data_IF_679403644156
#
_entry.id   IF_679403644156
#
_cell.length_a   1.000
_cell.length_b   1.000
_cell.length_c   1.000
_cell.angle_alpha   90.00
_cell.angle_beta   90.00
_cell.angle_gamma   90.00
#
_symmetry.space_group_name_H-M   'P 1'
#
loop_
_entity.id
_entity.type
_entity.pdbx_description
1 polymer ?
#
# COMPACT_ATOMS: atom_id res chain seq x y z
N UNK A 1 -0.14 18.78 1.20
CA UNK A 1 -0.76 17.50 2.05
C UNK A 1 -1.96 17.13 0.78
N UNK A 2 -2.44 16.76 0.14
CA UNK A 2 -3.43 16.09 -1.12
C UNK A 2 -4.26 15.48 -0.15
N UNK A 3 -5.51 15.72 -0.20
CA UNK A 3 -6.72 14.58 1.24
C UNK A 3 -7.22 14.03 -0.20
N UNK A 4 -6.97 12.61 -0.19
CA UNK A 4 -7.36 11.87 -0.74
C UNK A 4 -8.82 11.23 -0.09
N UNK A 5 -10.27 11.30 -0.68
CA UNK A 5 -11.75 10.50 0.01
C UNK A 5 -11.73 8.91 -0.50
N UNK A 6 -12.21 8.46 0.65
CA UNK A 6 -12.52 7.49 0.50
C UNK A 6 -14.01 7.19 0.90
N UNK A 7 -14.05 5.93 0.22
CA UNK A 7 -15.57 5.62 0.72
C UNK A 7 -15.46 5.06 2.45
N UNK A 8 -16.88 5.53 3.10
CA UNK A 8 -17.20 5.44 4.75
C UNK A 8 -16.58 3.47 5.21
N UNK A 9 -16.88 2.53 4.44
CA UNK A 9 -17.04 1.25 4.40
C UNK A 9 -15.33 0.87 4.60
N UNK A 10 -14.61 1.73 3.03
CA UNK A 10 -13.46 1.58 3.19
C UNK A 10 -12.07 1.77 4.42
N UNK A 11 -12.87 3.27 4.75
CA UNK A 11 -12.22 4.04 6.10
C UNK A 11 -12.78 3.22 7.05
N UNK A 12 -13.46 2.46 7.55
CA UNK A 12 -14.02 1.48 8.54
C UNK A 12 -12.78 0.42 8.03
N UNK A 13 -12.90 -0.41 7.38
CA UNK A 13 -11.58 -1.40 6.85
C UNK A 13 -10.68 -1.05 7.54
N UNK A 14 -9.62 0.12 7.38
CA UNK A 14 -8.68 0.52 7.23
C UNK A 14 -8.29 0.93 8.67
N UNK A 15 -8.97 1.32 9.80
CA UNK A 15 -9.37 1.44 10.88
C UNK A 15 -8.93 -0.41 11.59
N UNK A 16 -10.13 -1.27 11.09
CA UNK A 16 -9.79 -2.26 11.87
C UNK A 16 -8.12 -2.94 11.15
N UNK A 17 -8.11 -2.93 10.38
CA UNK A 17 -6.59 -3.52 9.91
C UNK A 17 -5.33 -2.55 10.44
N UNK A 18 -5.70 -1.40 10.44
CA UNK A 18 -4.87 -0.65 11.78
C UNK A 18 -4.63 -1.26 12.97
N UNK A 19 -5.69 -1.74 13.56
CA UNK A 19 -5.51 -1.90 14.57
C UNK A 19 -5.17 -3.57 15.21
N UNK A 20 -5.09 -4.07 14.09
CA UNK A 20 -4.92 -5.36 14.17
C UNK A 20 -2.86 -5.42 13.71
N UNK A 21 -2.66 -4.55 12.65
CA UNK A 21 -1.35 -4.18 12.17
C UNK A 21 -0.44 -3.19 13.01
N UNK A 22 -1.02 -2.81 14.22
CA UNK A 22 -0.36 -1.78 14.82
C UNK A 22 0.56 -0.68 14.41
N UNK A 23 -0.27 -0.15 13.23
CA UNK A 23 0.15 1.57 12.72
C UNK A 23 -0.96 1.94 13.14
N UNK A 24 -0.43 3.39 12.62
CA UNK A 24 -1.63 4.06 12.71
C UNK A 24 -2.57 4.05 11.09
N UNK A 25 -3.92 4.50 11.08
CA UNK A 25 -4.82 4.31 9.88
C UNK A 25 -3.98 5.09 8.46
N UNK A 26 -3.32 6.18 8.66
CA UNK A 26 -2.54 6.74 6.91
C UNK A 26 -1.61 5.55 7.22
N UNK A 27 -0.72 5.17 7.71
CA UNK A 27 0.12 3.99 7.26
C UNK A 27 -0.35 2.98 6.61
N UNK A 28 -1.55 2.04 7.61
CA UNK A 28 -2.51 1.38 6.55
C UNK A 28 -3.22 1.52 5.36
N UNK A 29 -3.43 2.86 4.89
CA UNK A 29 -4.02 3.28 4.01
C UNK A 29 -2.71 3.18 2.71
N UNK A 30 -1.86 3.93 3.15
CA UNK A 30 -0.48 4.08 2.45
C UNK A 30 0.07 3.07 1.80
N UNK A 31 0.21 1.65 3.09
CA UNK A 31 0.75 0.23 2.38
C UNK A 31 -0.54 0.15 1.46
N UNK A 32 -1.40 -0.40 1.86
CA UNK A 32 -2.71 -0.47 0.54
C UNK A 32 -2.50 0.15 -0.53
N UNK A 33 -2.31 1.05 -0.97
CA UNK A 33 -2.15 1.75 -2.08
C UNK A 33 -0.68 1.53 -2.89
N UNK A 34 0.53 1.43 -2.01
CA UNK A 34 1.49 0.68 -2.51
C UNK A 34 1.43 -0.64 -2.52
N UNK A 35 0.76 -1.16 -2.07
CA UNK A 35 1.02 -2.69 -2.37
C UNK A 35 0.17 -2.71 -4.03
N UNK A 36 -1.23 -2.43 -4.17
CA UNK A 36 -2.21 -2.21 -5.27
C UNK A 36 -1.50 -1.81 -5.97
N UNK A 37 0.00 -0.45 -6.61
CA UNK A 37 0.65 -0.18 -7.51
C UNK A 37 1.72 -1.09 -7.92
N UNK A 38 2.34 -2.10 -6.92
CA UNK A 38 3.05 -2.90 -6.59
C UNK A 38 2.24 -4.21 -8.28
N UNK A 39 1.18 -4.63 -7.40
CA UNK A 39 0.48 -5.23 -7.87
C UNK A 39 0.26 -4.92 -9.25
N UNK A 40 -0.58 -4.05 -9.94
CA UNK A 40 -1.05 -3.97 -10.97
C UNK A 40 0.62 -3.66 -11.76
N UNK A 41 1.65 -3.02 -11.35
CA UNK A 41 2.84 -3.26 -12.32
C UNK A 41 3.43 -4.69 -12.15
N UNK A 42 2.84 -5.31 -11.50
CA UNK A 42 4.13 -6.67 -11.65
C UNK A 42 2.85 -8.09 -11.16
N UNK A 43 1.80 -8.22 -12.50
CA UNK A 43 0.27 -9.21 -11.78
C UNK A 43 0.78 -10.40 -11.77
N UNK A 44 2.00 -10.40 -12.44
CA UNK A 44 2.78 -12.21 -12.16
C UNK A 44 3.63 -12.62 -10.74
N UNK A 45 3.62 -11.52 -10.19
CA UNK A 45 4.66 -11.76 -8.95
C UNK A 45 3.53 -12.51 -7.83
N UNK A 46 3.90 -13.67 -6.73
CA UNK A 46 3.28 -13.25 -5.73
C UNK A 46 3.23 -12.39 -4.46
N UNK A 47 2.25 -12.01 -3.56
CA UNK A 47 2.08 -11.22 -2.56
C UNK A 47 3.35 -11.26 -1.68
N UNK A 48 3.97 -12.34 -1.61
CA UNK A 48 5.26 -12.59 -0.79
C UNK A 48 6.55 -11.37 -1.43
N UNK A 49 6.78 -11.60 -2.31
CA UNK A 49 7.41 -10.99 -3.52
C UNK A 49 7.02 -9.92 -3.49
N UNK A 50 6.24 -9.32 -3.65
CA UNK A 50 5.52 -7.98 -3.64
C UNK A 50 5.56 -7.06 -2.04
N UNK A 51 5.97 -7.88 -1.24
CA UNK A 51 5.92 -7.50 0.37
C UNK A 51 7.44 -7.36 0.49
N UNK A 52 8.37 -8.26 -0.07
CA UNK A 52 9.77 -7.97 -0.53
C UNK A 52 10.23 -6.85 -1.40
N UNK A 53 9.26 -6.21 -2.49
CA UNK A 53 10.13 -5.72 -2.86
C UNK A 53 9.14 -3.92 -2.47
N UNK A 54 8.17 -4.00 -1.79
CA UNK A 54 7.99 -2.61 -0.72
C UNK A 54 8.94 -2.74 0.72
N UNK A 55 9.19 -4.07 1.29
CA UNK A 55 9.86 -3.59 2.03
C UNK A 55 11.86 -3.63 1.96
N UNK A 56 11.65 -3.81 0.84
CA UNK A 56 13.76 -3.77 0.28
C UNK A 56 12.97 -2.08 -0.40
N UNK A 57 12.48 -1.37 -0.62
CA UNK A 57 12.38 0.15 -0.27
C UNK A 57 13.30 1.05 -1.71
N UNK A 58 13.07 0.71 -2.60
CA UNK A 58 13.65 0.57 -3.69
C UNK A 58 13.23 2.31 -4.16
N UNK A 59 13.34 3.40 -4.12
CA UNK A 59 12.50 4.61 -4.19
C UNK A 59 12.59 5.00 -6.21
N UNK A 60 13.16 4.13 -6.47
CA UNK A 60 13.03 3.76 -7.85
C UNK A 60 11.76 3.38 -8.98
N UNK A 61 10.79 2.37 -7.40
CA UNK A 61 9.55 1.90 -8.36
C UNK A 61 8.53 2.54 -8.82
N UNK A 62 8.60 3.83 -7.78
CA UNK A 62 7.54 5.18 -7.93
C UNK A 62 7.76 6.18 -8.95
N UNK A 63 9.30 6.20 -9.11
CA UNK A 63 9.64 6.90 -10.20
C UNK A 63 10.01 5.91 -11.42
N UNK A 64 8.63 5.92 -12.04
CA UNK A 64 8.46 5.12 -13.74
C UNK A 64 9.77 6.06 -14.15
N UNK A 65 11.14 5.68 -14.49
CA UNK A 65 12.08 5.74 -15.64
C UNK A 65 13.55 4.91 -15.02
N UNK A 66 14.00 3.96 -15.89
CA UNK A 66 15.14 3.24 -16.12
C UNK A 66 15.49 2.30 -15.18
#
# INVERSE_FOLDING_TARGET
MGIVKISDPLHEQVRLASAAMDRSINAQAEFWIKIGLLAELNPGLAYNDLINKLLLDKPELIRGRS
#
